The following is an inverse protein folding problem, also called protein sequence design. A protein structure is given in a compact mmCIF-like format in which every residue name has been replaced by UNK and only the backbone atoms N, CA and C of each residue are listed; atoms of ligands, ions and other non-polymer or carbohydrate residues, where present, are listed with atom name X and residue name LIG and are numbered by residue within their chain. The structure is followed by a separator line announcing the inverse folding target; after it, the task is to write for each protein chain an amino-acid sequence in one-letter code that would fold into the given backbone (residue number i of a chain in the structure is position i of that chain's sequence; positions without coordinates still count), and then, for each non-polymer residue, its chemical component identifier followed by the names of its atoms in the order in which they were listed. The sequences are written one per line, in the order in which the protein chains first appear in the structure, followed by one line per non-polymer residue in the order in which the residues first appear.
data_IF_567802443344
#
_entry.id   IF_567802443344
#
_cell.length_a   1.000
_cell.length_b   1.000
_cell.length_c   1.000
_cell.angle_alpha   90.00
_cell.angle_beta   90.00
_cell.angle_gamma   90.00
#
_symmetry.space_group_name_H-M   'P 1'
#
loop_
_entity.id
_entity.type
_entity.pdbx_description
1 polymer ?
#
# COMPACT_ATOMS: atom_id res chain seq x y z
N UNK A 1 11.68 10.24 -12.57
CA UNK A 1 11.88 11.39 -10.59
C UNK A 1 11.08 10.02 -9.49
N UNK A 2 10.88 10.23 -8.37
CA UNK A 2 10.42 9.07 -7.57
C UNK A 2 9.21 8.52 -7.65
N UNK A 3 8.43 9.16 -7.96
CA UNK A 3 7.07 8.96 -8.41
C UNK A 3 6.33 8.37 -9.50
N UNK A 4 7.16 8.89 -10.86
CA UNK A 4 7.29 8.07 -12.24
C UNK A 4 7.55 6.47 -11.91
N UNK A 5 8.37 6.49 -10.74
CA UNK A 5 9.41 4.74 -10.75
C UNK A 5 8.57 3.90 -9.94
N UNK A 6 7.56 4.50 -8.56
CA UNK A 6 6.97 4.01 -8.30
C UNK A 6 5.51 3.34 -9.06
N UNK A 7 4.57 4.87 -10.07
CA UNK A 7 4.21 3.87 -10.97
C UNK A 7 4.61 3.08 -12.01
N UNK A 8 6.13 2.96 -12.03
CA UNK A 8 5.91 2.31 -13.34
C UNK A 8 6.58 1.03 -12.67
N UNK A 9 6.45 0.83 -11.29
CA UNK A 9 6.77 -0.35 -10.65
C UNK A 9 5.51 -1.46 -10.57
N UNK A 10 4.52 -1.05 -11.14
CA UNK A 10 3.27 -1.39 -10.92
C UNK A 10 3.33 -3.27 -11.74
N UNK A 11 3.10 -3.99 -10.72
CA UNK A 11 3.10 -5.46 -11.40
C UNK A 11 1.98 -5.95 -11.61
N UNK A 12 1.09 -6.71 -12.91
CA UNK A 12 -0.06 -6.78 -13.38
C UNK A 12 -0.43 -8.31 -13.49
N UNK A 13 0.67 -9.14 -12.66
CA UNK A 13 0.30 -10.10 -11.86
C UNK A 13 -0.30 -10.00 -10.89
N UNK A 14 0.06 -9.23 -9.85
CA UNK A 14 -0.19 -9.38 -8.53
C UNK A 14 -1.30 -8.25 -8.31
N UNK A 15 -1.39 -7.35 -9.07
CA UNK A 15 -2.03 -5.54 -9.03
C UNK A 15 -1.31 -4.91 -8.04
N UNK A 16 0.02 -5.01 -7.82
CA UNK A 16 0.52 -4.67 -6.70
C UNK A 16 1.64 -3.89 -7.02
N UNK A 17 2.04 -2.76 -6.36
CA UNK A 17 4.15 -2.21 -6.29
C UNK A 17 5.19 -3.36 -6.74
N UNK A 18 5.64 -3.42 -7.54
CA UNK A 18 6.91 -4.27 -6.69
C UNK A 18 7.63 -3.47 -6.46
N UNK A 19 8.92 -4.09 -5.35
CA UNK A 19 9.73 -3.24 -4.52
C UNK A 19 10.73 -2.65 -5.60
N UNK A 20 11.40 -1.55 -5.33
CA UNK A 20 12.11 -0.55 -5.62
C UNK A 20 13.78 -0.76 -4.50
N UNK A 21 14.30 -2.00 -4.86
CA UNK A 21 15.84 -1.47 -4.34
C UNK A 21 16.29 -0.15 -4.42
N UNK A 22 16.68 0.22 -3.17
CA UNK A 22 17.82 1.67 -3.54
C UNK A 22 18.62 0.98 -3.04
N UNK A 23 20.22 0.91 -3.15
CA UNK A 23 20.77 1.75 -3.81
C UNK A 23 21.56 1.19 -4.99
N UNK A 24 21.67 -0.55 -5.06
CA UNK A 24 22.87 -1.09 -5.79
C UNK A 24 22.23 -1.25 -7.08
N UNK A 25 21.28 -1.14 -7.68
CA UNK A 25 20.72 -1.39 -9.22
C UNK A 25 19.82 -0.07 -9.45
N UNK A 26 20.21 1.08 -9.65
CA UNK A 26 19.64 2.60 -9.94
C UNK A 26 18.00 2.26 -10.58
N UNK A 27 17.17 1.65 -9.63
CA UNK A 27 15.59 1.48 -10.66
C UNK A 27 15.14 -0.52 -10.57
N UNK A 28 16.18 -1.11 -10.51
CA UNK A 28 15.72 -2.75 -10.47
C UNK A 28 14.16 -2.58 -9.45
N UNK A 29 13.37 -3.47 -9.79
CA UNK A 29 12.20 -3.92 -9.32
C UNK A 29 13.14 -5.32 -8.41
N UNK A 30 12.41 -5.81 -7.82
CA UNK A 30 12.48 -7.21 -7.34
C UNK A 30 11.52 -7.66 -7.04
N UNK A 31 11.87 -9.16 -7.32
CA UNK A 31 10.30 -9.92 -7.20
C UNK A 31 10.48 -10.22 -6.15
N UNK A 32 9.81 -9.68 -5.02
CA UNK A 32 9.98 -9.48 -3.43
C UNK A 32 9.77 -8.51 -2.70
N UNK A 33 9.70 -8.42 -1.39
CA UNK A 33 10.26 -7.54 -0.12
C UNK A 33 11.31 -7.44 0.45
N UNK A 34 11.89 -6.53 0.28
CA UNK A 34 13.70 -6.20 1.02
C UNK A 34 13.39 -5.28 2.77
N UNK A 35 13.37 -6.11 3.62
CA UNK A 35 13.04 -5.96 4.62
C UNK A 35 14.17 -5.36 5.32
N UNK A 36 15.77 -5.03 4.83
CA UNK A 36 16.60 -4.34 5.35
C UNK A 36 17.70 -5.47 5.89
N UNK A 37 17.38 -6.64 6.23
CA UNK A 37 17.87 -7.71 6.53
C UNK A 37 18.31 -9.21 5.06
N UNK A 38 17.63 -8.71 4.55
CA UNK A 38 17.17 -9.63 3.11
C UNK A 38 16.00 -9.69 2.28
N UNK A 39 16.08 -10.02 1.47
CA UNK A 39 14.99 -10.51 0.32
C UNK A 39 14.16 -11.70 0.99
N UNK A 40 13.07 -11.37 1.11
CA UNK A 40 11.42 -12.27 0.94
C UNK A 40 11.57 -12.49 -0.31
N UNK A 41 11.50 -12.99 -1.09
CA UNK A 41 11.04 -13.45 -2.25
C UNK A 41 9.00 -13.80 -2.35
N UNK A 42 9.35 -13.33 -3.68
CA UNK A 42 8.05 -14.11 -3.96
C UNK A 42 6.67 -13.37 -3.46
N UNK A 43 6.88 -12.06 -2.69
CA UNK A 43 5.67 -11.50 -1.54
C UNK A 43 6.12 -10.46 -1.74
N UNK A 44 4.88 -9.25 -1.95
CA UNK A 44 4.92 -7.73 -1.23
C UNK A 44 4.48 -7.31 0.07
N UNK A 45 5.00 -6.79 0.61
CA UNK A 45 4.71 -5.99 2.47
C UNK A 45 4.09 -5.12 2.00
N UNK A 46 2.75 -5.15 2.88
CA UNK A 46 1.88 -3.96 2.63
C UNK A 46 2.10 -2.77 3.38
N UNK A 47 3.13 -2.67 4.35
CA UNK A 47 4.39 -1.72 4.69
C UNK A 47 4.67 -0.82 3.38
N UNK A 48 5.16 -1.60 2.51
CA UNK A 48 6.03 -0.84 1.41
C UNK A 48 5.46 -0.58 0.72
N UNK A 49 4.37 -1.22 -0.16
CA UNK A 49 3.23 -0.84 -1.19
C UNK A 49 2.07 0.31 -0.24
N UNK A 50 1.71 -0.17 0.49
CA UNK A 50 0.68 0.67 1.27
C UNK A 50 1.50 2.26 1.35
N UNK A 51 2.47 2.70 2.14
CA UNK A 51 3.51 3.43 2.01
C UNK A 51 3.34 4.48 0.70
N UNK A 52 3.74 3.37 -0.37
CA UNK A 52 4.55 3.87 -1.09
C UNK A 52 3.20 4.46 -2.09
N UNK A 53 2.26 4.12 -2.41
CA UNK A 53 1.17 4.29 -2.79
C UNK A 53 -0.34 5.29 -2.27
N UNK A 54 0.15 5.55 -0.45
CA UNK A 54 -0.04 6.28 -0.17
C UNK A 54 0.34 7.60 -0.10
N UNK A 55 1.96 7.89 -0.44
CA UNK A 55 2.61 9.39 -0.57
C UNK A 55 2.14 9.25 -1.86
N UNK A 56 2.06 8.63 -2.90
CA UNK A 56 1.51 9.05 -4.57
C UNK A 56 0.46 9.63 -4.60
N UNK A 57 -0.88 9.24 -4.01
CA UNK A 57 -2.35 9.69 -3.90
C UNK A 57 -2.53 10.97 -2.76
N UNK A 58 -0.79 10.98 -2.24
CA UNK A 58 -0.96 12.44 -1.53
C UNK A 58 -0.56 13.39 -2.07
N UNK A 59 0.29 13.12 -2.82
CA UNK A 59 0.92 14.18 -3.54
C UNK A 59 0.03 14.69 -4.86
N UNK A 60 -0.69 13.61 -5.65
CA UNK A 60 -1.70 13.84 -6.47
C UNK A 60 -2.51 14.75 -6.07
N UNK A 61 -3.42 14.34 -4.62
CA UNK A 61 -4.20 15.35 -3.91
C UNK A 61 -3.69 16.96 -3.79
N UNK A 62 -2.65 16.73 -3.28
CA UNK A 62 -2.24 18.60 -3.29
C UNK A 62 -1.68 18.68 -4.18
N UNK A 63 -1.30 18.20 -5.63
CA UNK A 63 -1.12 19.23 -6.51
C UNK A 63 -2.69 19.30 -7.33
N UNK A 64 -3.67 19.09 -7.12
CA UNK A 64 -5.38 18.74 -7.62
C UNK A 64 -5.77 19.65 -6.44
N UNK A 65 -5.37 19.99 -5.00
CA UNK A 65 -5.90 21.31 -4.46
C UNK A 65 -4.63 22.57 -5.07
N UNK A 66 -3.98 22.84 -5.72
CA UNK A 66 -3.32 23.61 -6.34
C UNK A 66 -2.96 24.18 -7.08
N UNK A 67 -4.03 23.07 -8.29
CA UNK A 67 -4.61 23.75 -9.77
C UNK A 67 -3.50 23.05 -10.12
N UNK A 68 -2.31 22.28 -10.32
CA UNK A 68 -1.10 21.60 -11.12
C UNK A 68 -1.30 20.39 -11.77
N UNK A 69 -0.85 20.26 -12.45
CA UNK A 69 -1.12 19.27 -13.32
C UNK A 69 -0.45 17.88 -12.57
N UNK A 70 -1.42 17.11 -12.84
CA UNK A 70 -0.69 15.35 -12.49
C UNK A 70 -0.84 14.54 -13.38
N UNK A 71 0.65 13.59 -13.46
CA UNK A 71 0.88 12.94 -14.86
C UNK A 71 -0.11 11.69 -14.41
N UNK A 72 -0.88 11.33 -15.15
CA UNK A 72 -2.41 10.62 -15.79
C UNK A 72 -1.47 8.90 -15.23
N UNK A 73 -0.35 8.56 -15.37
CA UNK A 73 0.28 7.41 -14.93
C UNK A 73 0.34 6.96 -13.56
N UNK A 74 0.22 7.99 -12.76
CA UNK A 74 0.52 8.28 -11.35
C UNK A 74 -1.35 7.64 -10.73
N UNK A 75 -2.31 8.40 -11.39
CA UNK A 75 -3.64 8.31 -11.32
C UNK A 75 -3.90 6.43 -11.44
N UNK A 76 -3.57 5.67 -13.00
CA UNK A 76 -3.96 4.82 -13.13
C UNK A 76 -2.81 3.31 -12.30
N UNK A 77 -1.78 3.60 -12.05
CA UNK A 77 -1.12 3.17 -10.92
C UNK A 77 -1.86 3.51 -9.48
N UNK A 78 -2.38 4.20 -9.34
CA UNK A 78 -2.68 4.26 -7.62
C UNK A 78 -4.40 3.69 -7.68
N UNK A 79 -4.96 3.53 -8.61
CA UNK A 79 -6.29 3.21 -8.57
C UNK A 79 -6.52 1.81 -9.10
N UNK A 80 -5.62 0.78 -9.91
CA UNK A 80 -5.13 -0.31 -10.25
C UNK A 80 -4.83 -0.71 -8.98
N UNK A 81 -3.82 -0.32 -7.73
CA UNK A 81 -3.22 -0.80 -6.68
C UNK A 81 -4.10 -1.22 -5.70
N UNK A 82 -4.67 0.36 -5.41
CA UNK A 82 -6.15 0.58 -4.52
C UNK A 82 -7.46 -0.59 -4.80
N UNK A 83 -7.86 -1.03 -6.16
CA UNK A 83 -8.95 -1.28 -6.44
C UNK A 83 -8.32 -2.77 -6.17
N UNK A 84 -7.00 -3.37 -6.74
CA UNK A 84 -6.83 -4.88 -6.04
C UNK A 84 -7.13 -4.81 -4.95
N UNK A 85 -6.37 -3.84 -3.71
CA UNK A 85 -6.60 -4.66 -2.01
C UNK A 85 -7.95 -3.95 -1.54
N UNK A 86 -8.59 -3.63 -2.76
CA UNK A 86 -10.00 -3.29 -2.02
C UNK A 86 -10.79 -4.66 -2.81
N UNK A 87 -10.43 -4.98 -3.53
CA UNK A 87 -10.80 -6.73 -3.74
C UNK A 87 -10.26 -7.64 -2.78
N UNK A 88 -9.17 -8.09 -2.31
CA UNK A 88 -8.68 -8.73 -1.91
C UNK A 88 -8.87 -8.42 -0.09
N UNK A 89 -9.59 -7.32 0.21
CA UNK A 89 -9.91 -6.56 1.63
C UNK A 89 -11.55 -8.15 2.20
N UNK A 90 -10.37 -8.58 3.77
CA UNK A 90 -11.56 -9.25 3.99
C UNK A 90 -12.52 -8.70 4.68
N UNK A 91 -13.58 -9.66 4.72
CA UNK A 91 -15.36 -9.00 5.58
C UNK A 91 -15.07 -7.99 6.83
N UNK A 92 -14.06 -8.20 7.61
CA UNK A 92 -13.66 -7.53 9.12
C UNK A 92 -12.92 -6.48 8.26
N UNK A 93 -12.63 -6.08 7.31
CA UNK A 93 -11.79 -5.06 6.95
C UNK A 93 -10.32 -5.17 6.71
N UNK A 94 -9.77 -6.07 7.38
CA UNK A 94 -8.50 -6.48 7.04
C UNK A 94 -7.57 -6.32 6.24
N UNK A 95 -6.70 -5.78 5.74
CA UNK A 95 -5.95 -5.64 4.45
C UNK A 95 -5.30 -6.80 4.92
N UNK A 96 -4.61 -7.58 3.74
CA UNK A 96 -3.08 -8.48 3.70
C UNK A 96 -2.37 -8.08 4.24
N UNK A 97 -0.94 -8.66 5.36
CA UNK A 97 0.14 -8.35 5.55
C UNK A 97 1.14 -8.28 4.53
N UNK A 98 1.33 -9.17 3.77
CA UNK A 98 1.88 -9.96 2.59
C UNK A 98 0.82 -10.07 1.56
N UNK A 99 1.36 -10.06 0.43
CA UNK A 99 0.78 -10.31 -0.93
C UNK A 99 1.87 -10.97 -2.15
N UNK A 100 1.21 -12.14 -3.03
CA UNK A 100 1.97 -12.95 -3.95
C UNK A 100 2.33 -11.86 -4.63
N UNK A 101 3.47 -11.94 -5.43
CA UNK A 101 4.09 -11.05 -6.56
C UNK A 101 3.61 -12.15 -8.17
N UNK A 102 2.82 -13.23 -7.92
CA UNK A 102 2.86 -13.57 -8.99
C UNK A 102 1.02 -14.01 -9.28
N UNK A 103 0.07 -13.81 -8.64
CA UNK A 103 -0.86 -13.51 -8.44
C UNK A 103 -2.07 -12.54 -7.54
N UNK A 104 -3.00 -12.00 -7.68
CA UNK A 104 -3.78 -11.37 -6.96
C UNK A 104 -4.61 -12.00 -5.52
N UNK A 105 -3.50 -12.29 -5.06
CA UNK A 105 -3.97 -13.37 -3.35
C UNK A 105 -2.86 -12.94 -2.37
N UNK A 106 -3.47 -12.65 -1.29
CA UNK A 106 -3.29 -12.52 0.36
C UNK A 106 -2.55 -13.73 0.69
N UNK A 107 -1.41 -13.49 1.56
CA UNK A 107 -0.19 -14.99 1.35
C UNK A 107 -0.11 -14.77 3.11
N UNK A 108 -0.34 -13.78 3.93
CA UNK A 108 -0.23 -13.43 5.31
C UNK A 108 -1.40 -12.36 5.72
N UNK A 109 -2.08 -12.58 6.90
CA UNK A 109 -2.86 -11.60 7.06
C UNK A 109 -2.66 -10.99 8.82
N UNK A 110 -1.72 -11.61 9.11
CA UNK A 110 -1.03 -11.22 10.77
C UNK A 110 -0.49 -9.57 10.32
N UNK A 111 -0.73 -9.07 11.62
CA UNK A 111 -0.19 -7.55 11.96
C UNK A 111 -0.83 -6.60 11.29
N UNK A 112 -0.77 -5.52 11.58
CA UNK A 112 -1.15 -4.13 10.95
C UNK A 112 -0.66 -3.14 9.69
N UNK A 113 0.39 -3.60 9.07
CA UNK A 113 1.10 -2.92 8.06
C UNK A 113 0.05 -2.83 7.07
N UNK A 114 -1.54 -3.43 6.34
CA UNK A 114 -2.26 -3.04 5.63
C UNK A 114 -2.95 -1.92 6.08
N UNK A 115 -2.56 -1.30 7.46
CA UNK A 115 -3.21 0.26 7.72
C UNK A 115 -2.68 1.30 6.97
N UNK A 116 -2.03 1.27 6.36
CA UNK A 116 -1.29 2.36 5.34
C UNK A 116 -2.40 2.54 3.82
N UNK A 117 -2.93 1.49 3.88
CA UNK A 117 -3.82 1.09 2.33
C UNK A 117 -4.94 2.96 3.11
N UNK A 118 -5.33 2.51 4.27
CA UNK A 118 -6.49 3.46 4.57
C UNK A 118 -6.65 4.65 3.98
N UNK A 119 -5.26 5.72 4.77
CA UNK A 119 -5.06 6.88 4.27
C UNK A 119 -4.83 6.85 2.53
N UNK A 120 -4.18 5.97 2.05
CA UNK A 120 -4.45 6.36 0.35
C UNK A 120 -5.82 5.95 -0.12
N UNK A 121 -6.60 4.93 0.38
CA UNK A 121 -8.14 4.85 0.18
C UNK A 121 -8.87 6.57 0.27
N UNK A 122 -8.77 7.17 0.89
CA UNK A 122 -8.76 8.58 1.58
C UNK A 122 -8.89 9.26 0.42
N UNK A 123 -7.56 9.61 0.43
CA UNK A 123 -7.39 10.39 -0.82
C UNK A 123 -7.53 10.49 -2.35
N UNK A 124 -7.11 8.74 -2.66
CA UNK A 124 -7.94 8.13 -4.02
C UNK A 124 -9.59 8.48 -3.91
N UNK A 125 -10.35 8.45 -2.83
CA UNK A 125 -12.06 8.57 -2.85
C UNK A 125 -11.68 10.59 -3.10
N UNK A 126 -11.21 11.47 -2.45
CA UNK A 126 -11.25 12.79 -2.66
C UNK A 126 -10.43 13.21 -4.25
N UNK A 127 -9.85 12.65 -4.90
CA UNK A 127 -9.83 12.60 -5.65
C UNK A 127 -10.58 12.60 -7.37
N UNK A 128 -11.65 10.96 -6.55
CA UNK A 128 -12.32 10.49 -7.66
C UNK A 128 -13.82 10.63 -7.39
N UNK A 129 -13.94 11.20 -6.38
CA UNK A 129 -15.08 10.80 -5.56
C UNK A 129 -15.83 8.89 -5.87
N UNK A 130 -15.19 8.16 -5.45
CA UNK A 130 -15.40 6.67 -5.46
C UNK A 130 -15.64 6.62 -4.14
N UNK A 131 -17.28 6.14 -3.58
CA UNK A 131 -17.50 5.52 -2.69
C UNK A 131 -16.95 4.51 -2.01
N UNK A 132 -16.71 3.62 -3.03
CA UNK A 132 -16.17 2.47 -2.50
C UNK A 132 -14.62 2.40 -1.88
N UNK A 133 -13.96 3.53 -1.79
CA UNK A 133 -12.63 3.92 -1.32
C UNK A 133 -13.30 4.36 0.08
N UNK A 134 -13.74 5.42 0.38
CA UNK A 134 -14.22 5.49 1.96
C UNK A 134 -14.89 4.28 2.87
N UNK A 135 -15.96 3.71 2.48
CA UNK A 135 -16.30 2.40 2.82
C UNK A 135 -14.96 1.53 2.82
N UNK A 136 -14.00 1.17 2.46
CA UNK A 136 -13.00 0.32 2.61
C UNK A 136 -12.52 0.73 3.75
N UNK A 137 -12.24 2.72 3.27
CA UNK A 137 -10.86 2.71 4.89
C UNK A 137 -11.61 2.70 5.55
N UNK A 138 -12.79 3.31 6.09
CA UNK A 138 -14.08 3.12 7.41
C UNK A 138 -13.52 1.56 7.80
N UNK A 139 -14.46 0.85 7.14
CA UNK A 139 -13.75 -0.56 7.75
C UNK A 139 -12.39 -1.12 8.63
N UNK A 140 -11.30 -0.49 7.07
CA UNK A 140 -10.01 -0.86 7.48
C UNK A 140 -9.78 0.15 8.93
N UNK A 141 -10.02 1.13 9.60
CA UNK A 141 -9.94 1.70 10.52
C UNK A 141 -10.61 1.38 11.97
N UNK A 142 -11.85 0.49 11.32
CA UNK A 142 -12.60 -0.13 12.52
C UNK A 142 -11.53 -1.40 12.75
N UNK A 143 -11.19 -2.03 12.40
CA UNK A 143 -10.59 -3.18 12.44
C UNK A 143 -9.03 -3.14 12.84
N UNK A 144 -8.59 -1.60 12.19
CA UNK A 144 -6.80 -1.68 12.90
C UNK A 144 -6.90 -1.16 14.48
N UNK A 145 -8.03 -0.52 14.44
CA UNK A 145 -8.05 0.61 15.47
C UNK A 145 -7.89 -0.56 17.22
N UNK A 146 -8.24 -1.67 16.53
CA UNK A 146 -8.37 -2.80 17.52
C UNK A 146 -7.10 -3.27 18.15
N UNK A 147 -6.20 -3.34 17.40
CA UNK A 147 -4.33 -3.27 17.74
C UNK A 147 -4.31 -2.07 18.62
N UNK A 148 -4.47 -0.76 18.11
CA UNK A 148 -4.28 0.18 19.08
C UNK A 148 -4.92 -0.06 20.62
N UNK A 149 -5.87 -0.56 20.45
CA UNK A 149 -6.60 -1.07 22.03
C UNK A 149 -6.14 -2.40 22.51
N UNK A 150 -6.05 -2.77 22.39
CA UNK A 150 -5.40 -4.40 22.25
C UNK A 150 -3.96 -4.35 22.50
N UNK A 151 -2.77 -2.98 22.06
CA UNK A 151 -1.38 -2.78 22.13
C UNK A 151 -0.67 -4.06 21.69
N UNK A 152 -1.39 -4.51 20.60
CA UNK A 152 -1.21 -5.50 19.78
C UNK A 152 0.41 -4.97 18.63
N UNK A 153 1.32 -4.74 19.11
CA UNK A 153 2.46 -4.81 18.15
C UNK A 153 3.02 -5.42 16.82
N UNK A 154 2.30 -6.69 16.78
CA UNK A 154 2.65 -7.43 15.96
C UNK A 154 2.44 -6.81 14.82
N UNK A 155 3.67 -7.72 13.56
CA UNK A 155 3.71 -7.23 12.37
C UNK A 155 4.49 -6.05 11.43
N UNK A 156 5.18 -5.21 12.14
CA UNK A 156 5.47 -4.39 11.12
C UNK A 156 7.19 -4.40 11.08
N UNK A 157 7.68 -4.47 9.31
CA UNK A 157 8.57 -4.92 9.27
C UNK A 157 10.12 -4.20 9.29
N UNK A 158 10.20 -3.11 10.23
CA UNK A 158 11.35 -2.38 10.60
C UNK A 158 11.08 -2.95 12.32
N UNK A 159 10.03 -2.99 12.99
CA UNK A 159 10.44 -3.41 14.58
C UNK A 159 9.03 -3.38 14.76
N UNK A 160 9.01 -4.88 14.61
CA UNK A 160 7.58 -5.62 15.31
C UNK A 160 6.92 -4.88 16.42
N UNK A 161 7.55 -4.51 17.40
CA UNK A 161 7.15 -3.73 18.96
C UNK A 161 6.73 -2.63 19.23
N UNK A 162 6.27 -1.83 17.69
CA UNK A 162 5.85 -0.54 17.44
C UNK A 162 4.32 -0.27 16.83
N UNK A 163 3.44 -0.38 17.37
CA UNK A 163 2.18 -0.40 16.92
C UNK A 163 1.94 0.80 16.64
N UNK A 164 2.38 1.92 17.74
CA UNK A 164 2.47 2.98 17.24
C UNK A 164 2.60 4.30 16.66
N UNK A 165 3.79 3.63 16.05
CA UNK A 165 4.30 4.55 14.71
C UNK A 165 3.90 4.17 13.76
N UNK A 166 2.67 3.58 12.99
CA UNK A 166 1.92 2.88 11.92
C UNK A 166 0.16 4.06 12.68
#
# INVERSE_FOLDING_TARGET
QLFDRIADAYNENSGLLNDLMAPNAAGSQVNGWWTGYGLVKDCHCAYTVGSAVHYLTKTMDYLHQNGKPCPAKWMDAAQKVLHTVMDLQRADGAFGYTYSTQERKVLDWSGFAGCWFAPALVYLYRLTGEERCLHSAEKALDYYHTFVKDLNCYGTPMDTWKAVDE
#
